data_IF_824674938340
#
_entry.id   IF_824674938340
#
_cell.length_a   1.000
_cell.length_b   1.000
_cell.length_c   1.000
_cell.angle_alpha   90.00
_cell.angle_beta   90.00
_cell.angle_gamma   90.00
#
_symmetry.space_group_name_H-M   'P 1'
#
loop_
_entity.id
_entity.type
_entity.pdbx_description
1 polymer ?
#
# COMPACT_ATOMS: atom_id res chain seq x y z
N UNK A 1 21.34 -12.77 11.47
CA UNK A 1 22.51 -13.27 11.22
C UNK A 1 23.58 -12.13 11.61
N UNK A 2 24.58 -12.32 12.36
CA UNK A 2 25.76 -11.30 12.06
C UNK A 2 26.79 -11.66 11.58
N UNK A 3 26.98 -10.47 10.47
CA UNK A 3 28.41 -10.71 9.74
C UNK A 3 29.05 -10.36 10.13
N UNK A 4 30.43 -10.77 10.27
CA UNK A 4 31.45 -10.54 10.87
C UNK A 4 32.61 -10.17 9.64
N UNK A 5 33.19 -8.98 9.38
CA UNK A 5 33.89 -8.55 8.17
C UNK A 5 33.50 -8.07 6.72
N UNK A 6 32.29 -8.33 6.76
CA UNK A 6 31.64 -7.58 5.36
C UNK A 6 30.93 -6.46 5.45
N UNK A 7 30.92 -5.65 4.99
CA UNK A 7 29.83 -4.62 4.59
C UNK A 7 28.45 -4.89 4.15
N UNK A 8 27.55 -4.70 4.84
CA UNK A 8 26.05 -5.05 4.80
C UNK A 8 25.21 -3.59 4.80
N UNK A 9 24.49 -3.01 3.53
CA UNK A 9 23.87 -2.24 3.81
C UNK A 9 22.33 -2.37 4.20
N UNK A 10 22.42 -1.22 5.84
CA UNK A 10 21.06 -1.69 6.28
C UNK A 10 20.31 -0.25 6.02
N UNK A 11 19.00 -0.46 5.71
CA UNK A 11 17.39 0.69 5.58
C UNK A 11 16.92 0.32 6.86
N UNK A 12 16.84 1.23 7.42
CA UNK A 12 15.97 1.60 8.43
C UNK A 12 14.71 2.69 8.38
N UNK A 13 13.57 2.09 8.34
CA UNK A 13 12.91 2.58 7.70
C UNK A 13 12.69 3.78 8.83
N UNK A 14 11.84 5.10 8.68
CA UNK A 14 11.65 5.93 9.84
C UNK A 14 10.01 6.87 9.34
N UNK A 15 9.08 6.84 9.99
CA UNK A 15 8.41 7.21 9.99
C UNK A 15 7.91 7.90 11.01
N UNK A 16 6.85 9.12 10.48
CA UNK A 16 6.39 10.18 11.66
C UNK A 16 5.20 9.80 11.70
N UNK A 17 4.56 10.25 13.22
CA UNK A 17 3.55 9.35 13.72
C UNK A 17 2.31 10.67 13.48
N UNK A 18 2.85 11.53 13.10
CA UNK A 18 2.11 13.36 13.19
C UNK A 18 2.82 13.57 11.60
N UNK A 19 1.54 14.58 10.93
CA UNK A 19 2.20 15.19 10.03
C UNK A 19 3.30 16.78 10.47
N UNK A 20 3.99 16.66 12.09
CA UNK A 20 4.86 17.24 12.02
C UNK A 20 6.68 16.95 11.53
N UNK A 21 6.82 17.72 11.00
CA UNK A 21 8.17 17.28 10.02
C UNK A 21 9.06 17.69 11.68
N UNK A 22 9.61 17.06 12.11
CA UNK A 22 10.70 16.95 13.28
C UNK A 22 11.83 17.76 12.76
N UNK A 23 12.60 18.82 13.47
CA UNK A 23 13.31 19.67 12.89
C UNK A 23 14.82 19.31 13.16
N UNK A 24 14.41 18.50 13.55
CA UNK A 24 16.31 17.85 14.32
C UNK A 24 15.88 16.13 14.45
N UNK A 25 17.13 15.62 13.47
CA UNK A 25 16.38 13.81 14.28
C UNK A 25 18.14 13.48 14.55
N UNK A 26 18.53 12.76 15.37
CA UNK A 26 19.28 12.33 16.20
C UNK A 26 19.66 10.55 16.02
N UNK A 27 21.01 10.17 15.33
CA UNK A 27 20.91 9.22 14.56
C UNK A 27 22.40 8.48 15.64
N UNK A 28 21.86 7.23 16.76
CA UNK A 28 22.62 6.75 17.53
C UNK A 28 23.12 5.41 17.05
N UNK A 29 24.33 4.94 16.64
CA UNK A 29 24.51 3.87 16.50
C UNK A 29 25.40 3.07 18.13
N UNK A 30 25.34 2.06 18.12
CA UNK A 30 25.94 1.42 19.53
C UNK A 30 26.52 -0.25 18.80
N UNK A 31 27.69 -0.32 19.28
CA UNK A 31 28.25 -1.47 19.06
C UNK A 31 28.24 -2.37 20.29
N UNK A 32 27.15 -2.04 21.35
CA UNK A 32 26.95 -2.90 22.12
C UNK A 32 25.72 -4.03 22.00
N UNK A 33 26.07 -4.96 22.89
CA UNK A 33 25.23 -5.67 22.65
C UNK A 33 23.83 -6.35 23.42
N UNK A 34 22.75 -5.92 23.53
CA UNK A 34 21.21 -5.58 23.91
C UNK A 34 20.65 -7.13 24.05
N UNK A 35 20.33 -7.87 25.21
CA UNK A 35 19.78 -6.49 26.33
C UNK A 35 20.43 -6.52 27.74
N UNK A 36 22.04 -6.77 27.58
CA UNK A 36 22.61 -6.68 28.45
C UNK A 36 23.53 -5.58 28.76
N UNK A 37 22.54 -4.30 28.91
CA UNK A 37 23.37 -2.95 29.20
C UNK A 37 24.16 -2.68 30.15
N UNK A 38 24.37 -3.84 31.05
CA UNK A 38 25.14 -3.84 32.73
C UNK A 38 26.41 -4.43 31.47
N UNK A 39 27.26 -3.71 31.40
CA UNK A 39 28.74 -4.11 31.98
C UNK A 39 28.85 -4.56 32.94
N UNK A 40 28.67 -5.82 32.90
CA UNK A 40 29.52 -6.86 34.27
C UNK A 40 30.61 -7.73 33.54
N UNK A 41 31.59 -7.25 34.24
CA UNK A 41 32.70 -8.11 33.92
C UNK A 41 33.72 -7.84 32.63
N UNK A 42 33.44 -6.32 32.35
CA UNK A 42 34.66 -5.89 30.91
C UNK A 42 34.90 -6.80 29.74
N UNK A 43 34.14 -7.35 29.36
CA UNK A 43 33.22 -8.62 28.32
C UNK A 43 33.42 -7.87 27.12
N UNK A 44 33.36 -6.48 26.81
CA UNK A 44 32.92 -5.53 26.14
C UNK A 44 33.95 -5.09 25.13
N UNK A 45 35.18 -4.98 25.92
CA UNK A 45 36.34 -4.60 25.35
C UNK A 45 36.70 -4.86 24.14
N UNK A 46 36.65 -4.43 23.03
CA UNK A 46 37.14 -4.97 21.35
C UNK A 46 36.04 -5.26 20.32
N UNK A 47 34.59 -4.78 21.00
CA UNK A 47 33.40 -4.19 20.16
C UNK A 47 33.46 -3.26 19.63
N UNK A 48 33.76 -3.63 17.67
CA UNK A 48 33.52 -2.30 17.25
C UNK A 48 32.53 -2.64 16.09
N UNK A 49 32.36 -1.51 15.74
CA UNK A 49 30.64 -0.58 14.25
C UNK A 49 31.73 0.22 13.98
N UNK A 50 31.83 -0.40 12.32
CA UNK A 50 32.47 0.83 11.40
C UNK A 50 30.91 1.38 10.62
N UNK A 51 30.73 2.79 10.73
CA UNK A 51 29.89 3.22 10.23
C UNK A 51 30.40 4.00 8.55
N UNK A 52 29.69 3.68 7.65
CA UNK A 52 30.01 4.26 6.21
C UNK A 52 28.42 4.42 5.39
N UNK A 53 29.21 5.81 4.75
CA UNK A 53 27.73 5.90 3.23
C UNK A 53 26.73 6.21 4.80
N UNK A 54 26.34 7.16 5.35
CA UNK A 54 25.04 7.35 5.73
C UNK A 54 24.12 7.96 5.28
N UNK A 55 23.38 7.63 4.54
CA UNK A 55 22.57 8.94 3.60
C UNK A 55 20.63 8.73 4.58
N UNK A 56 20.09 10.09 4.43
CA UNK A 56 18.59 10.13 4.65
C UNK A 56 18.11 9.86 3.20
N UNK A 57 17.44 8.86 2.98
CA UNK A 57 16.58 9.05 1.74
C UNK A 57 15.32 9.12 1.83
N UNK A 58 15.02 10.09 1.16
CA UNK A 58 12.94 10.27 1.30
C UNK A 58 12.35 9.48 0.43
N UNK A 59 11.78 8.85 0.41
CA UNK A 59 10.66 7.81 -0.18
C UNK A 59 9.45 8.48 -0.93
N UNK A 60 9.26 8.05 -2.11
CA UNK A 60 8.55 8.71 -2.60
C UNK A 60 6.84 7.40 -3.02
N UNK A 61 7.24 6.19 -1.98
CA UNK A 61 6.53 5.25 -1.89
C UNK A 61 5.44 5.24 -1.36
N UNK A 62 3.62 5.02 -1.38
CA UNK A 62 3.20 4.79 -0.24
C UNK A 62 3.26 3.24 0.31
N UNK A 63 2.60 3.48 2.11
CA UNK A 63 2.67 1.65 2.64
C UNK A 63 1.56 0.99 2.48
N UNK A 64 0.38 1.52 2.41
CA UNK A 64 -0.96 1.01 2.36
C UNK A 64 -1.50 2.36 1.13
N UNK A 65 -2.83 0.97 0.40
CA UNK A 65 -3.90 2.11 -0.10
C UNK A 65 -5.09 1.44 0.61
N UNK A 66 -6.23 2.73 0.45
CA UNK A 66 -6.97 2.33 0.59
C UNK A 66 -8.16 2.86 -0.50
N UNK A 67 -9.27 2.27 -0.30
CA UNK A 67 -10.03 1.90 -1.54
C UNK A 67 -11.30 1.92 -0.76
N UNK A 68 -12.33 3.29 -0.98
CA UNK A 68 -13.72 3.20 -0.04
C UNK A 68 -12.97 2.85 1.24
N UNK A 69 -12.30 3.92 1.99
CA UNK A 69 -11.73 3.80 3.27
C UNK A 69 -11.19 1.93 4.29
N UNK A 70 -11.17 1.18 2.72
CA UNK A 70 -10.59 -0.10 3.64
C UNK A 70 -9.67 -0.05 2.59
N UNK A 71 -8.46 -0.67 3.72
CA UNK A 71 -6.99 -1.12 3.25
C UNK A 71 -7.26 -2.04 1.96
N UNK A 72 -6.42 -2.05 1.08
CA UNK A 72 -6.62 -2.73 -0.06
C UNK A 72 -4.90 -3.56 -0.09
N UNK A 73 -5.47 -4.91 0.64
CA UNK A 73 -4.39 -5.35 1.44
C UNK A 73 -3.08 -6.63 0.36
N UNK A 74 -4.57 -6.29 -0.86
CA UNK A 74 -3.41 -7.22 -2.01
C UNK A 74 -2.53 -6.52 -2.98
N UNK A 75 -2.98 -4.67 -2.20
CA UNK A 75 -1.61 -3.39 -3.08
C UNK A 75 0.06 -4.05 -2.43
N UNK A 76 0.75 -3.63 -3.93
CA UNK A 76 2.22 -4.04 -3.92
C UNK A 76 2.63 -2.92 -3.97
N UNK A 77 2.88 -1.61 -2.66
CA UNK A 77 3.60 -0.93 -2.96
C UNK A 77 5.32 -0.57 -3.47
N UNK A 78 5.51 -1.65 -3.88
CA UNK A 78 7.21 -2.11 -4.65
C UNK A 78 6.71 -2.63 -6.09
N UNK A 79 5.74 -2.81 -6.67
CA UNK A 79 5.01 -2.91 -8.39
C UNK A 79 4.67 -1.74 -9.02
N UNK A 80 5.50 -1.80 -9.81
CA UNK A 80 5.56 -1.09 -11.30
C UNK A 80 4.24 -1.14 -11.93
N UNK A 81 4.07 -2.29 -11.83
CA UNK A 81 2.73 -2.49 -12.98
C UNK A 81 1.61 -2.42 -12.74
N UNK A 82 1.09 -2.91 -13.56
CA UNK A 82 -0.58 -2.83 -13.44
C UNK A 82 -1.40 -3.61 -12.14
N UNK A 83 -2.03 -2.94 -10.80
CA UNK A 83 -2.51 -3.76 -10.11
C UNK A 83 -4.28 -3.51 -10.37
N UNK A 84 -4.95 -4.38 -10.27
CA UNK A 84 -6.22 -4.66 -10.41
C UNK A 84 -7.18 -4.72 -9.10
N UNK A 85 -8.15 -3.96 -8.86
CA UNK A 85 -9.14 -4.03 -8.57
C UNK A 85 -10.63 -4.28 -8.46
N UNK A 86 -10.64 -5.34 -7.60
CA UNK A 86 -12.58 -5.74 -8.36
C UNK A 86 -13.60 -4.64 -7.25
N UNK A 87 -14.40 -3.86 -8.08
CA UNK A 87 -15.54 -3.04 -7.66
C UNK A 87 -16.32 -3.53 -7.72
N UNK A 88 -16.82 -4.82 -7.78
CA UNK A 88 -17.84 -5.21 -7.55
C UNK A 88 -18.81 -5.19 -8.46
N UNK A 89 -20.16 -4.65 -7.97
CA UNK A 89 -21.48 -4.00 -9.09
C UNK A 89 -21.24 -2.25 -8.88
N UNK A 90 -20.13 -1.81 -9.05
CA UNK A 90 -19.92 -0.45 -8.18
C UNK A 90 -19.96 0.20 -9.70
N UNK A 91 -20.76 1.23 -10.57
CA UNK A 91 -20.77 2.31 -11.31
C UNK A 91 -19.60 3.36 -11.37
N UNK A 92 -19.23 3.75 -10.42
CA UNK A 92 -18.33 4.72 -10.49
C UNK A 92 -17.10 3.98 -9.40
N UNK A 93 -15.94 4.48 -10.00
CA UNK A 93 -14.57 4.43 -9.65
C UNK A 93 -14.48 5.09 -8.21
N UNK A 94 -13.92 4.41 -7.13
CA UNK A 94 -14.10 4.60 -5.86
C UNK A 94 -13.15 5.75 -5.48
N UNK A 95 -13.40 6.13 -3.94
CA UNK A 95 -12.56 7.01 -3.64
C UNK A 95 -11.05 6.22 -3.29
N UNK A 96 -10.03 6.91 -3.43
CA UNK A 96 -8.38 6.11 -3.28
C UNK A 96 -7.78 7.42 -1.99
N UNK A 97 -7.20 6.26 -1.55
CA UNK A 97 -6.38 7.12 -0.83
C UNK A 97 -5.08 6.56 -0.21
N UNK A 98 -3.87 7.16 -0.67
CA UNK A 98 -2.57 6.41 -0.17
C UNK A 98 -2.50 7.25 1.64
N UNK A 99 -1.47 5.98 2.12
CA UNK A 99 -0.64 6.60 3.57
C UNK A 99 0.46 6.16 3.46
N UNK A 100 1.37 6.97 3.93
CA UNK A 100 2.80 6.49 4.50
C UNK A 100 2.81 6.48 5.83
N UNK A 101 3.70 5.54 6.42
CA UNK A 101 4.07 5.26 7.95
C UNK A 101 3.40 3.67 8.47
N UNK A 102 3.58 3.25 9.58
CA UNK A 102 2.86 2.08 10.54
C UNK A 102 2.16 3.02 11.38
N UNK A 103 0.88 3.38 11.21
CA UNK A 103 0.33 3.32 12.39
C UNK A 103 -0.15 1.99 12.92
N UNK A 104 -0.10 1.79 14.45
CA UNK A 104 -0.90 0.69 14.67
C UNK A 104 -2.16 1.12 14.91
N UNK A 105 -2.72 0.44 14.41
CA UNK A 105 -4.69 0.61 14.79
C UNK A 105 -5.06 0.37 15.99
N UNK A 106 -4.56 0.98 16.86
CA UNK A 106 -5.30 0.88 18.54
C UNK A 106 -6.35 1.27 18.35
N UNK A 107 -7.53 0.30 18.08
CA UNK A 107 -8.72 0.64 18.58
C UNK A 107 -10.20 1.91 17.39
N UNK A 108 -9.88 1.69 16.44
CA UNK A 108 -11.13 2.29 15.91
C UNK A 108 -12.59 2.08 16.54
N UNK A 109 -12.25 2.25 17.50
CA UNK A 109 -13.84 2.64 18.07
C UNK A 109 -14.80 3.32 17.78
N UNK A 110 -15.15 3.57 16.95
CA UNK A 110 -15.56 5.36 16.40
C UNK A 110 -15.90 4.90 14.77
N UNK A 111 -16.91 5.70 14.12
CA UNK A 111 -17.40 5.82 12.89
C UNK A 111 -16.80 6.73 11.79
N UNK A 112 -15.17 7.07 12.06
CA UNK A 112 -14.59 8.11 11.75
C UNK A 112 -12.99 7.22 11.04
N UNK A 113 -13.12 6.71 9.76
CA UNK A 113 -12.12 6.01 9.29
C UNK A 113 -11.03 6.82 9.65
N UNK A 114 -10.09 6.21 10.57
CA UNK A 114 -8.55 6.65 11.02
C UNK A 114 -7.92 6.14 10.43
N UNK A 115 -7.25 6.91 9.09
CA UNK A 115 -6.34 5.85 8.42
C UNK A 115 -5.04 5.74 9.47
N UNK A 116 -4.31 4.64 9.74
CA UNK A 116 -2.89 3.92 10.17
C UNK A 116 -2.08 4.99 9.81
N UNK A 117 -1.46 5.33 10.51
CA UNK A 117 -0.12 6.16 10.11
C UNK A 117 -0.54 7.29 9.68
N UNK A 118 0.52 8.25 8.68
CA UNK A 118 0.32 9.77 8.06
C UNK A 118 -0.17 9.60 6.90
N UNK A 119 -1.28 9.87 6.63
CA UNK A 119 -2.29 10.55 5.43
C UNK A 119 -0.82 11.60 4.42
N UNK A 120 -0.86 11.08 3.05
CA UNK A 120 -0.01 11.79 1.68
C UNK A 120 -1.06 12.57 1.66
N UNK A 121 -0.41 14.12 1.98
CA UNK A 121 -0.92 15.86 1.11
C UNK A 121 -1.35 15.15 -0.10
N UNK A 122 -1.79 16.15 -0.67
CA UNK A 122 -2.56 16.70 -1.85
C UNK A 122 -1.58 16.78 -2.92
N UNK A 123 -0.10 17.17 -2.73
CA UNK A 123 0.82 17.72 -3.30
C UNK A 123 1.84 16.32 -3.42
N UNK A 124 2.29 15.53 -2.52
CA UNK A 124 2.42 14.13 -2.25
C UNK A 124 2.02 13.49 -3.11
N UNK A 125 0.74 12.90 -3.40
CA UNK A 125 -0.43 12.33 -3.81
C UNK A 125 -1.22 12.97 -4.46
N UNK A 126 -0.62 12.54 -6.14
CA UNK A 126 -1.51 12.93 -7.22
C UNK A 126 -1.92 12.10 -7.96
N UNK A 127 -3.67 12.13 -7.86
CA UNK A 127 -4.24 11.22 -8.99
C UNK A 127 -3.98 12.12 -10.82
N UNK A 128 -3.39 11.98 -11.32
CA UNK A 128 -2.90 12.52 -12.43
C UNK A 128 -3.92 12.01 -13.87
N UNK A 129 -4.49 10.91 -13.52
CA UNK A 129 -5.99 10.13 -14.40
C UNK A 129 -6.81 9.27 -13.46
N UNK A 130 -7.81 9.84 -13.69
CA UNK A 130 -8.88 9.14 -13.20
C UNK A 130 -9.31 7.59 -13.40
N UNK A 131 -8.91 7.45 -14.55
CA UNK A 131 -9.36 5.41 -14.91
C UNK A 131 -10.51 5.72 -15.50
N UNK A 132 -11.06 4.36 -15.77
CA UNK A 132 -12.74 3.72 -15.81
C UNK A 132 -12.27 2.88 -15.62
N UNK A 133 -13.97 2.19 -15.22
CA UNK A 133 -14.55 0.63 -14.83
C UNK A 133 -14.37 -0.25 -16.19
N UNK A 134 -13.66 -1.14 -15.93
CA UNK A 134 -13.48 -1.88 -17.17
C UNK A 134 -12.06 -1.14 -18.58
N UNK A 135 -12.21 0.02 -17.74
CA UNK A 135 -10.84 0.99 -19.01
C UNK A 135 -9.82 1.04 -18.73
N UNK A 136 -9.32 2.42 -18.78
CA UNK A 136 -8.38 2.52 -18.67
C UNK A 136 -7.87 2.88 -16.90
N UNK A 137 -6.80 2.44 -16.42
CA UNK A 137 -6.04 2.30 -15.43
C UNK A 137 -6.17 4.00 -14.88
N UNK A 138 -6.20 3.59 -13.15
CA UNK A 138 -6.01 5.50 -12.40
C UNK A 138 -4.87 5.19 -12.42
N UNK A 139 -4.17 6.35 -12.57
CA UNK A 139 -2.79 6.92 -12.52
C UNK A 139 -2.43 8.04 -11.11
N UNK A 140 -1.34 7.27 -10.51
CA UNK A 140 -1.62 7.85 -8.97
C UNK A 140 0.44 8.41 -8.88
N UNK A 141 0.60 9.63 -8.60
CA UNK A 141 1.96 9.86 -8.91
C UNK A 141 1.93 10.16 -7.29
N UNK A 142 2.95 9.57 -6.83
CA UNK A 142 3.36 9.93 -5.26
C UNK A 142 5.01 10.62 -5.41
N UNK A 143 5.05 11.82 -4.66
CA UNK A 143 6.27 12.09 -5.17
C UNK A 143 7.46 12.51 -3.43
N UNK A 144 8.73 12.18 -3.40
CA UNK A 144 8.93 12.29 -2.36
C UNK A 144 8.98 13.54 -1.77
N UNK A 145 9.31 13.87 -0.02
CA UNK A 145 9.10 15.24 0.27
C UNK A 145 10.22 15.88 -0.10
N UNK A 146 11.11 15.86 -0.46
CA UNK A 146 12.00 16.88 -0.97
C UNK A 146 12.06 16.74 -2.57
N UNK A 147 11.43 16.20 -3.28
CA UNK A 147 11.11 16.14 -4.87
C UNK A 147 12.27 15.03 -5.75
N UNK A 148 12.73 14.79 -4.62
CA UNK A 148 13.81 14.37 -5.35
C UNK A 148 13.70 12.80 -6.12
N UNK A 149 12.58 12.23 -5.99
CA UNK A 149 11.71 11.15 -6.68
C UNK A 149 10.69 10.90 -6.72
N UNK A 150 10.15 10.00 -7.36
CA UNK A 150 8.18 9.93 -7.87
C UNK A 150 8.43 8.90 -8.22
N UNK A 151 6.99 8.00 -7.96
CA UNK A 151 6.31 6.71 -7.95
C UNK A 151 5.11 6.49 -8.74
N UNK A 152 5.09 5.62 -9.67
CA UNK A 152 3.72 6.05 -10.61
C UNK A 152 3.26 4.77 -10.33
N UNK A 153 2.23 4.72 -9.71
CA UNK A 153 1.18 3.24 -9.60
C UNK A 153 0.30 3.69 -10.26
N UNK A 154 -0.08 2.36 -10.75
CA UNK A 154 -1.37 2.15 -11.96
C UNK A 154 -2.40 1.23 -11.48
N UNK A 155 -3.34 1.72 -10.98
CA UNK A 155 -4.73 0.96 -10.47
C UNK A 155 -5.99 0.51 -11.86
N UNK A 156 -6.01 -0.47 -12.03
CA UNK A 156 -6.81 -0.85 -13.00
C UNK A 156 -8.42 -1.42 -12.10
N UNK A 157 -9.61 -0.45 -12.24
CA UNK A 157 -10.91 -1.44 -11.85
C UNK A 157 -11.86 -2.12 -12.77
N UNK A 158 -11.98 -3.10 -12.29
CA UNK A 158 -12.80 -4.18 -13.41
C UNK A 158 -13.67 -4.31 -11.74
N UNK A 159 -15.11 -4.52 -12.86
CA UNK A 159 -15.97 -4.70 -12.64
C UNK A 159 -16.28 -6.60 -11.93
N UNK A 160 -16.75 -6.92 -11.06
CA UNK A 160 -17.07 -8.63 -10.95
C UNK A 160 -17.32 -8.96 -12.02
N UNK A 161 -16.71 -9.95 -12.42
CA UNK A 161 -17.32 -10.65 -13.31
C UNK A 161 -18.99 -11.73 -12.74
N UNK A 162 -19.98 -11.67 -13.66
CA UNK A 162 -20.72 -11.79 -13.25
C UNK A 162 -20.79 -13.71 -13.00
N UNK A 163 -21.02 -14.16 -12.37
CA UNK A 163 -21.30 -15.29 -11.63
C UNK A 163 -22.37 -15.92 -12.29
N UNK A 164 -23.29 -15.34 -13.14
CA UNK A 164 -24.48 -15.59 -13.98
C UNK A 164 -24.47 -16.06 -14.74
N UNK A 165 -23.97 -17.49 -14.77
CA UNK A 165 -23.99 -18.20 -16.10
C UNK A 165 -25.09 -18.82 -16.69
N UNK A 166 -26.49 -18.23 -16.81
CA UNK A 166 -27.73 -18.79 -16.37
C UNK A 166 -28.19 -17.89 -17.67
N UNK A 167 -28.42 -18.23 -19.13
CA UNK A 167 -29.33 -17.85 -20.42
C UNK A 167 -30.53 -16.66 -19.56
N UNK A 168 -30.57 -15.96 -19.89
CA UNK A 168 -32.20 -14.92 -19.54
C UNK A 168 -33.01 -15.36 -20.52
N UNK A 169 -32.98 -15.76 -21.95
CA UNK A 169 -33.41 -16.23 -22.98
C UNK A 169 -33.24 -17.07 -23.84
N UNK A 170 -34.00 -18.25 -24.69
CA UNK A 170 -33.56 -18.69 -25.65
C UNK A 170 -35.07 -18.26 -27.06
N UNK A 171 -34.05 -18.08 -27.92
CA UNK A 171 -34.67 -17.61 -29.22
C UNK A 171 -34.28 -18.79 -30.55
N UNK A 172 -35.76 -19.06 -30.89
CA UNK A 172 -35.88 -19.76 -32.18
C UNK A 172 -36.65 -19.21 -32.99
N UNK A 173 -35.78 -19.16 -34.43
CA UNK A 173 -36.11 -18.52 -35.65
C UNK A 173 -36.33 -16.99 -35.18
N UNK A 174 -35.74 -16.23 -33.97
CA UNK A 174 -35.80 -14.95 -33.48
C UNK A 174 -37.53 -14.75 -32.80
N UNK A 175 -37.92 -16.06 -31.95
CA UNK A 175 -38.87 -16.14 -31.30
C UNK A 175 -38.40 -16.55 -30.30
N UNK A 176 -39.18 -15.81 -28.77
CA UNK A 176 -38.53 -16.50 -27.37
C UNK A 176 -39.45 -17.85 -27.56
N UNK A 177 -38.76 -19.11 -26.60
CA UNK A 177 -39.33 -20.46 -26.53
C UNK A 177 -40.35 -19.90 -25.30
N UNK A 178 -41.55 -19.94 -25.51
CA UNK A 178 -42.40 -19.94 -24.44
C UNK A 178 -42.28 -21.02 -22.85
N UNK A 179 -42.16 -20.54 -21.81
CA UNK A 179 -42.07 -21.93 -20.91
C UNK A 179 -40.50 -21.61 -20.43
N UNK A 180 -39.76 -21.19 -20.88
CA UNK A 180 -38.07 -20.91 -20.91
C UNK A 180 -38.06 -20.40 -19.14
N UNK A 181 -36.97 -21.02 -18.42
CA UNK A 181 -37.05 -20.72 -17.26
C UNK A 181 -35.94 -21.12 -16.93
N UNK A 182 -34.78 -20.06 -16.71
CA UNK A 182 -33.06 -20.42 -15.85
C UNK A 182 -33.14 -20.71 -14.99
N UNK A 183 -33.65 -21.53 -14.51
CA UNK A 183 -33.57 -21.95 -13.17
C UNK A 183 -34.48 -23.09 -13.30
N UNK A 184 -34.68 -23.57 -14.15
CA UNK A 184 -34.83 -25.04 -14.59
C UNK A 184 -33.73 -25.90 -15.19
N UNK A 185 -33.49 -27.34 -14.76
CA UNK A 185 -32.35 -27.60 -15.30
C UNK A 185 -32.81 -28.99 -16.40
N UNK A 186 -34.27 -29.11 -16.42
CA UNK A 186 -34.53 -29.84 -17.16
C UNK A 186 -35.98 -28.87 -18.10
N UNK A 187 -36.13 -29.68 -19.51
CA UNK A 187 -37.28 -28.95 -20.31
C UNK A 187 -37.56 -30.46 -20.95
#
# INVERSE_FOLDING_TARGET
>A
KKQYGEWTNIRVPIYYFNDDVPEMMNIIFSASNYPNFRAKDGLYNGNALYVDDVELIYSSKIDKLYIREREWKAFDPNSAEEQVYSVGKATEIPAVFGVRGVGSITNARGNTATFPGRKLTSEEFKIVQQGAIDGDPMIIQVHAADGSSTTTYKIKFVSAASNNARLADIQVNGSNINGFNAYLNTY
#
